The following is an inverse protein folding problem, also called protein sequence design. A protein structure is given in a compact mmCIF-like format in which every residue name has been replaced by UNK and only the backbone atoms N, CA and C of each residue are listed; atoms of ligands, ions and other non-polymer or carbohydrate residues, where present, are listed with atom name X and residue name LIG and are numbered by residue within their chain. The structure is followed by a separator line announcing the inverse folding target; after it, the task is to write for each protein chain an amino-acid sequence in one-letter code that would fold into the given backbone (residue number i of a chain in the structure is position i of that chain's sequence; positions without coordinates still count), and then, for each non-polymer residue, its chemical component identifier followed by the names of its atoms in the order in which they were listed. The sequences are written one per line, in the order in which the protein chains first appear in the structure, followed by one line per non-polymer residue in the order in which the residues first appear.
data_IF_033172545095
#
_entry.id   IF_033172545095
#
_cell.length_a   1.000
_cell.length_b   1.000
_cell.length_c   1.000
_cell.angle_alpha   90.00
_cell.angle_beta   90.00
_cell.angle_gamma   90.00
#
_symmetry.space_group_name_H-M   'P 1'
#
loop_
_entity.id
_entity.type
_entity.pdbx_description
1 polymer ?
#
# COMPACT_ATOMS: atom_id res chain seq x y z
N UNK A 1 11.60 -21.31 -1.72
CA UNK A 1 11.68 -20.65 -0.52
C UNK A 1 11.11 -19.29 -0.68
N UNK A 2 10.29 -19.21 0.48
CA UNK A 2 9.49 -17.61 0.60
C UNK A 2 11.12 -16.66 0.80
N UNK A 3 10.66 -15.66 0.80
CA UNK A 3 11.38 -14.51 0.67
C UNK A 3 11.76 -13.66 2.15
N UNK A 4 10.69 -14.30 2.84
CA UNK A 4 10.70 -13.78 4.40
C UNK A 4 10.13 -15.04 5.02
N UNK A 5 10.59 -15.14 6.59
CA UNK A 5 10.67 -16.59 7.29
C UNK A 5 8.97 -15.76 7.80
N UNK A 6 7.81 -17.18 8.13
CA UNK A 6 6.72 -16.67 8.25
C UNK A 6 7.02 -15.85 9.72
N UNK A 7 5.63 -15.18 9.98
CA UNK A 7 4.25 -14.81 9.32
C UNK A 7 4.51 -13.43 8.64
N UNK A 8 4.52 -13.39 7.32
CA UNK A 8 4.58 -11.63 6.71
C UNK A 8 3.80 -11.97 5.07
N UNK A 9 3.26 -11.25 4.99
CA UNK A 9 1.83 -10.79 4.14
C UNK A 9 2.15 -9.79 3.07
N UNK A 10 1.79 -9.27 2.28
CA UNK A 10 1.67 -7.58 1.44
C UNK A 10 3.11 -7.97 1.06
N UNK A 11 4.01 -8.33 0.17
CA UNK A 11 5.18 -8.94 -0.36
C UNK A 11 5.47 -7.86 -1.43
N UNK A 12 5.44 -6.63 -1.79
CA UNK A 12 5.25 -5.84 -3.17
C UNK A 12 6.86 -5.31 -3.43
N UNK A 13 7.24 -5.76 -4.83
CA UNK A 13 8.53 -5.52 -5.40
C UNK A 13 8.18 -3.80 -5.78
N UNK A 14 9.74 -3.31 -5.71
CA UNK A 14 10.12 -2.07 -6.96
C UNK A 14 10.20 -2.55 -8.00
N UNK A 15 9.67 -1.91 -9.40
CA UNK A 15 9.73 -1.96 -10.80
C UNK A 15 11.03 -1.73 -11.32
N UNK A 16 11.92 -1.61 -10.59
CA UNK A 16 13.25 -1.89 -10.57
C UNK A 16 14.07 -1.67 -9.19
N UNK A 17 15.33 -1.91 -9.56
CA UNK A 17 16.51 -2.11 -8.58
C UNK A 17 16.67 -0.83 -8.35
N UNK A 18 17.38 -0.83 -6.90
CA UNK A 18 17.79 0.68 -5.97
C UNK A 18 19.17 0.23 -5.56
N UNK A 19 19.92 1.38 -6.21
CA UNK A 19 21.81 1.24 -5.91
C UNK A 19 22.36 -0.25 -6.17
N UNK A 20 21.34 -1.02 -7.28
CA UNK A 20 21.75 -2.53 -7.72
C UNK A 20 21.20 -3.41 -7.13
N UNK A 21 20.12 -3.51 -6.16
CA UNK A 21 19.88 -4.22 -5.68
C UNK A 21 18.21 -4.71 -5.60
N UNK A 22 17.49 -5.92 -6.00
CA UNK A 22 16.40 -5.82 -5.90
C UNK A 22 16.01 -5.33 -4.70
N UNK A 23 14.73 -4.49 -4.35
CA UNK A 23 13.81 -4.19 -3.29
C UNK A 23 12.45 -4.82 -3.08
N UNK A 24 12.13 -4.71 -1.66
CA UNK A 24 10.76 -5.20 -1.62
C UNK A 24 10.26 -4.22 -0.16
N UNK A 25 9.04 -4.26 -0.36
CA UNK A 25 8.00 -3.94 0.82
C UNK A 25 7.53 -5.03 1.42
N UNK A 26 7.25 -5.19 3.01
CA UNK A 26 7.07 -6.36 3.06
C UNK A 26 6.06 -5.93 4.45
N UNK A 27 4.96 -6.71 4.70
CA UNK A 27 4.25 -6.65 6.25
C UNK A 27 4.19 -7.56 7.23
N UNK A 28 5.13 -7.58 7.92
CA UNK A 28 5.43 -8.62 9.73
C UNK A 28 3.82 -8.79 9.61
N UNK A 29 3.06 -10.16 10.15
CA UNK A 29 1.97 -10.16 10.21
C UNK A 29 2.07 -11.76 11.43
N UNK A 30 0.64 -12.14 11.72
CA UNK A 30 0.65 -13.50 12.48
C UNK A 30 -0.29 -14.64 12.14
N UNK A 31 -0.53 -15.63 12.46
CA UNK A 31 -1.33 -17.32 11.79
C UNK A 31 -2.45 -16.81 11.50
N UNK A 32 -3.31 -15.74 11.57
CA UNK A 32 -4.40 -15.57 11.67
C UNK A 32 -5.04 -13.84 11.61
N UNK A 33 -6.15 -13.45 11.53
CA UNK A 33 -6.49 -11.75 11.24
C UNK A 33 -5.69 -11.43 12.13
N UNK A 34 -4.63 -11.01 11.62
CA UNK A 34 -3.54 -10.00 12.41
C UNK A 34 -4.20 -8.96 12.72
N UNK A 35 -3.93 -8.92 14.20
CA UNK A 35 -4.62 -6.83 14.63
C UNK A 35 -3.56 -5.98 14.46
N UNK A 36 -2.10 -6.12 13.96
CA UNK A 36 -1.33 -5.45 14.05
C UNK A 36 -0.67 -5.64 12.41
N UNK A 37 0.10 -4.18 12.09
CA UNK A 37 0.85 -4.39 11.09
C UNK A 37 1.53 -3.32 10.48
N UNK A 38 3.01 -3.28 10.12
CA UNK A 38 3.65 -2.04 9.82
C UNK A 38 4.23 -2.52 8.67
N UNK A 39 4.35 -1.46 7.77
CA UNK A 39 5.35 -1.91 6.34
C UNK A 39 6.83 -1.81 6.57
N UNK A 40 7.66 -2.62 5.85
CA UNK A 40 8.36 -2.79 6.11
C UNK A 40 9.20 -2.77 4.69
N UNK A 41 10.48 -1.97 4.49
CA UNK A 41 11.59 -2.48 3.45
C UNK A 41 12.49 -3.17 3.36
N UNK A 42 13.06 -4.03 2.09
CA UNK A 42 14.20 -4.79 2.01
C UNK A 42 14.52 -5.24 1.33
N UNK A 43 15.92 -5.58 0.87
CA UNK A 43 17.12 -5.36 -0.18
C UNK A 43 17.59 -6.83 -0.76
N UNK A 44 17.60 -7.36 -1.83
CA UNK A 44 18.43 -8.25 -2.17
C UNK A 44 19.35 -8.09 -3.45
N UNK A 45 20.41 -8.78 -3.74
CA UNK A 45 21.22 -8.34 -4.37
C UNK A 45 21.24 -9.52 -5.20
N UNK A 46 20.27 -10.68 -5.42
CA UNK A 46 19.67 -11.70 -5.96
C UNK A 46 18.53 -13.00 -6.12
N UNK A 47 17.86 -11.75 -5.69
CA UNK A 47 16.48 -12.10 -5.23
C UNK A 47 16.08 -13.81 -4.25
N UNK A 48 17.28 -14.25 -3.55
CA UNK A 48 17.29 -15.39 -3.10
C UNK A 48 17.49 -14.89 -1.71
N UNK A 49 18.61 -14.08 -1.03
CA UNK A 49 19.02 -13.67 0.47
C UNK A 49 18.80 -12.04 0.53
N UNK A 50 17.95 -12.28 1.69
CA UNK A 50 16.67 -10.99 1.98
C UNK A 50 17.46 -10.20 2.90
N UNK A 51 18.00 -9.20 2.92
CA UNK A 51 18.08 -8.22 4.34
C UNK A 51 18.43 -6.97 4.10
N UNK A 52 19.16 -5.64 4.50
CA UNK A 52 19.12 -4.64 5.01
C UNK A 52 17.64 -3.89 5.56
N UNK A 53 16.57 -4.94 6.36
CA UNK A 53 15.57 -4.53 6.80
C UNK A 53 15.21 -3.27 7.44
N UNK A 54 14.44 -2.20 7.36
CA UNK A 54 13.85 -0.83 7.38
C UNK A 54 12.83 -0.70 7.74
N UNK A 55 12.20 -0.33 8.70
CA UNK A 55 10.88 0.64 8.86
C UNK A 55 10.77 1.46 8.26
N UNK A 56 8.95 1.72 7.27
CA UNK A 56 8.93 2.66 6.30
C UNK A 56 8.39 3.42 7.44
N UNK A 57 7.03 2.57 7.40
CA UNK A 57 5.52 3.66 8.54
C UNK A 57 4.84 2.71 8.75
N UNK A 58 4.14 2.78 10.14
CA UNK A 58 2.63 1.72 11.06
C UNK A 58 1.50 2.46 10.95
N UNK A 59 0.64 2.06 11.44
CA UNK A 59 -0.40 2.53 11.82
C UNK A 59 -0.38 4.16 12.32
N UNK A 60 -1.88 4.67 12.03
CA UNK A 60 -1.86 6.10 12.70
C UNK A 60 -2.99 6.54 13.43
N UNK A 61 -3.76 7.76 12.42
CA UNK A 61 -4.99 7.91 13.07
C UNK A 61 -5.90 7.42 12.22
N UNK A 62 -7.52 7.43 13.14
CA UNK A 62 -8.56 6.89 12.08
C UNK A 62 -8.34 5.72 11.28
N UNK A 63 -8.46 5.79 9.89
CA UNK A 63 -9.07 4.69 8.92
C UNK A 63 -7.86 3.97 8.62
N UNK A 64 -6.79 4.28 9.41
CA UNK A 64 -5.66 3.28 8.95
C UNK A 64 -5.01 2.95 10.36
N UNK A 65 -5.22 3.26 11.40
CA UNK A 65 -5.58 2.80 13.21
C UNK A 65 -4.82 1.37 13.72
N UNK A 66 -5.41 0.13 12.89
CA UNK A 66 -4.69 -0.95 13.54
C UNK A 66 -3.95 -1.46 12.73
N UNK A 67 -3.88 -1.20 10.99
CA UNK A 67 -2.48 -1.75 10.89
C UNK A 67 -2.33 -1.17 8.83
N UNK A 68 -1.38 -1.43 8.35
CA UNK A 68 -1.27 -0.83 7.02
C UNK A 68 -0.51 -2.05 6.08
N UNK A 69 -0.45 -2.02 4.86
CA UNK A 69 -0.13 -2.66 4.24
C UNK A 69 0.38 -2.16 2.52
N UNK A 70 1.33 -2.38 1.92
CA UNK A 70 1.40 -2.46 0.58
C UNK A 70 0.67 -2.72 -0.13
N UNK A 71 0.11 -1.75 -1.40
CA UNK A 71 -1.22 -2.62 -2.27
C UNK A 71 -0.23 -2.57 -3.96
N UNK A 72 -0.89 -1.61 -5.10
CA UNK A 72 -0.09 -1.76 -5.96
C UNK A 72 1.65 -1.66 -6.05
N UNK A 73 2.06 -2.10 -7.18
CA UNK A 73 3.31 -2.00 -7.13
C UNK A 73 3.87 -0.23 -7.26
N UNK A 74 5.04 0.62 -6.14
CA UNK A 74 5.11 1.47 -6.35
C UNK A 74 5.60 2.70 -7.55
N UNK A 75 4.70 3.55 -7.71
CA UNK A 75 5.09 4.24 -8.70
C UNK A 75 6.13 5.49 -9.28
N UNK A 76 7.25 5.10 -10.00
CA UNK A 76 8.38 6.11 -9.70
C UNK A 76 8.10 7.32 -10.44
N UNK A 77 8.12 8.20 -9.51
CA UNK A 77 7.73 9.88 -10.04
C UNK A 77 9.03 10.65 -9.85
N UNK A 78 8.95 11.67 -10.30
CA UNK A 78 10.15 13.29 -10.17
C UNK A 78 9.89 13.23 -8.46
N UNK A 79 8.93 13.37 -7.38
CA UNK A 79 9.35 13.27 -6.53
C UNK A 79 9.33 12.50 -5.45
N UNK A 80 9.11 11.39 -5.68
CA UNK A 80 9.59 9.66 -5.11
C UNK A 80 8.35 8.75 -5.76
N UNK A 81 8.99 7.50 -4.82
CA UNK A 81 7.35 6.48 -5.19
C UNK A 81 6.32 7.10 -4.70
N UNK A 82 5.94 6.66 -5.58
CA UNK A 82 4.25 7.10 -4.91
C UNK A 82 3.67 5.59 -4.82
N UNK A 83 3.55 5.63 -3.68
CA UNK A 83 2.93 3.95 -2.54
C UNK A 83 1.52 4.43 -2.47
N UNK A 84 0.73 3.19 -2.83
CA UNK A 84 -0.62 3.11 -2.99
C UNK A 84 -0.76 2.20 -2.03
N UNK A 85 -1.59 2.28 -0.69
CA UNK A 85 -1.62 1.37 0.46
C UNK A 85 -2.94 1.19 1.16
N UNK A 86 -2.93 0.39 1.61
CA UNK A 86 -4.55 -0.08 2.27
C UNK A 86 -4.13 0.06 3.74
N UNK A 87 -5.26 0.65 4.66
CA UNK A 87 -5.26 0.66 6.28
C UNK A 87 -6.88 0.22 6.45
N UNK A 88 -6.47 -0.11 8.04
CA UNK A 88 -7.74 -0.86 8.73
C UNK A 88 -7.79 0.10 9.51
N UNK A 89 -8.76 0.43 9.64
CA UNK A 89 -9.98 0.70 11.24
C UNK A 89 -10.57 -0.39 11.54
N UNK A 90 -10.61 -0.70 13.34
CA UNK A 90 -11.61 -1.40 13.90
C UNK A 90 -12.63 -1.06 14.55
N UNK A 91 -13.78 -1.54 13.72
CA UNK A 91 -14.84 -0.91 14.35
C UNK A 91 -15.88 -1.99 15.47
N UNK A 92 -16.72 -2.05 15.70
CA UNK A 92 -17.27 -2.76 17.36
C UNK A 92 -17.79 -4.37 16.37
N UNK A 93 -17.86 -4.32 15.44
CA UNK A 93 -18.84 -5.26 13.93
C UNK A 93 -17.31 -5.69 12.83
N UNK A 94 -16.24 -5.62 13.20
CA UNK A 94 -14.80 -5.87 12.59
C UNK A 94 -13.86 -4.90 12.09
N UNK A 95 -13.41 -5.21 10.62
CA UNK A 95 -12.34 -4.16 9.75
C UNK A 95 -12.92 -3.24 9.01
N UNK A 96 -12.76 -2.55 8.57
CA UNK A 96 -12.96 -1.32 7.42
C UNK A 96 -11.57 -1.30 6.66
N UNK A 97 -11.20 -1.92 5.25
CA UNK A 97 -10.50 -1.58 5.00
C UNK A 97 -10.55 -0.39 3.71
N UNK A 98 -9.66 0.52 3.85
CA UNK A 98 -9.65 1.55 2.67
C UNK A 98 -8.39 1.79 1.80
N UNK A 99 -8.55 2.68 1.55
CA UNK A 99 -6.83 3.36 0.13
C UNK A 99 -5.94 4.38 0.90
N UNK A 100 -4.99 4.72 0.99
CA UNK A 100 -4.39 5.74 0.93
C UNK A 100 -3.09 5.95 0.37
N UNK A 101 -2.48 7.07 0.36
CA UNK A 101 -1.29 7.06 -0.41
C UNK A 101 -0.17 7.93 -0.10
N UNK A 102 1.25 7.42 -0.33
CA UNK A 102 2.16 8.05 0.52
C UNK A 102 3.38 8.40 -0.28
N UNK A 103 4.14 9.12 -0.35
CA UNK A 103 5.35 9.40 -1.17
C UNK A 103 6.64 9.00 -0.33
N UNK A 104 7.27 8.33 -0.91
CA UNK A 104 8.75 7.63 -0.77
C UNK A 104 9.83 8.32 -1.25
N UNK A 105 11.30 8.41 -0.50
CA UNK A 105 12.14 8.79 -1.00
C UNK A 105 12.80 7.64 -2.14
N UNK A 106 13.40 8.28 -3.43
CA UNK A 106 13.91 7.59 -4.95
C UNK A 106 14.81 6.68 -4.71
N UNK A 107 15.75 7.28 -3.82
CA UNK A 107 17.03 6.56 -3.47
C UNK A 107 16.79 5.64 -2.16
N UNK A 108 16.05 6.49 -1.20
CA UNK A 108 16.13 5.80 0.33
C UNK A 108 14.92 5.28 0.72
N UNK A 109 13.90 4.27 -0.39
CA UNK A 109 12.49 4.54 -0.05
C UNK A 109 11.62 3.69 1.54
N UNK A 110 12.64 3.66 2.22
CA UNK A 110 12.09 3.24 3.40
C UNK A 110 11.91 4.52 4.14
N UNK A 111 12.40 6.02 3.95
CA UNK A 111 11.81 7.58 4.32
C UNK A 111 10.86 8.09 3.54
N UNK A 112 9.79 8.14 4.68
CA UNK A 112 8.73 8.68 3.97
C UNK A 112 8.95 10.07 3.44
N UNK A 113 8.60 11.17 3.04
CA UNK A 113 8.00 12.17 2.52
C UNK A 113 7.27 12.85 2.87
N UNK A 114 5.91 11.91 2.14
CA UNK A 114 4.65 12.59 2.73
C UNK A 114 3.86 11.48 2.91
N UNK A 115 2.82 11.46 3.43
CA UNK A 115 1.68 10.52 3.82
C UNK A 115 0.10 10.60 4.02
N UNK A 116 -0.45 10.31 3.11
CA UNK A 116 -2.21 11.44 3.13
C UNK A 116 -2.60 10.94 4.47
N UNK A 117 -3.26 12.00 5.40
CA UNK A 117 -3.82 11.88 6.17
C UNK A 117 -5.09 11.11 6.22
N UNK A 118 -6.22 11.53 5.34
CA UNK A 118 -7.16 11.11 4.81
C UNK A 118 -7.16 9.55 3.85
N UNK A 119 -8.17 9.02 3.60
CA UNK A 119 -8.29 7.91 2.38
C UNK A 119 -8.45 8.80 1.44
N UNK A 120 -8.31 8.22 0.10
CA UNK A 120 -8.80 8.55 -1.47
C UNK A 120 -10.24 7.77 -1.88
N UNK A 121 -10.11 6.26 -1.17
CA UNK A 121 -10.88 5.55 -1.37
C UNK A 121 -11.09 4.95 -0.28
N UNK A 122 -12.59 4.79 0.48
CA UNK A 122 -13.51 3.92 0.98
C UNK A 122 -14.75 3.04 0.92
N UNK A 123 -14.66 1.99 1.60
CA UNK A 123 -15.85 1.12 1.25
C UNK A 123 -17.27 2.11 1.55
N UNK A 124 -18.17 1.99 0.14
CA UNK A 124 -19.43 3.07 0.04
C UNK A 124 -20.71 2.04 -0.25
N UNK A 125 -20.02 1.98 -1.63
CA UNK A 125 -21.09 0.83 -2.74
C UNK A 125 -21.62 -0.51 -2.34
N UNK A 126 -22.08 -0.78 -3.04
CA UNK A 126 -23.02 -2.35 -2.28
C UNK A 126 -22.06 -3.13 -2.49
N UNK A 127 -21.27 -3.36 -3.68
CA UNK A 127 -20.66 -4.26 -3.93
C UNK A 127 -18.90 -4.04 -3.35
N UNK A 128 -18.66 -3.40 -2.82
CA UNK A 128 -17.57 -2.85 -1.50
C UNK A 128 -18.00 -3.11 -0.06
N UNK A 129 -19.35 -2.96 -0.04
CA UNK A 129 -19.84 -2.92 1.53
C UNK A 129 -20.66 -4.45 1.72
N UNK A 130 -21.06 -5.31 0.79
CA UNK A 130 -21.84 -6.11 1.16
C UNK A 130 -20.66 -7.37 -0.09
N UNK A 131 -20.45 -8.50 0.37
CA UNK A 131 -19.83 -10.23 0.21
C UNK A 131 -19.08 -10.71 1.05
N UNK A 132 -18.49 -11.74 0.91
CA UNK A 132 -17.75 -12.94 1.85
C UNK A 132 -17.05 -12.03 2.96
N UNK A 133 -16.29 -10.46 2.97
CA UNK A 133 -16.13 -9.72 3.96
C UNK A 133 -16.17 -8.66 3.24
N UNK A 134 -17.61 -8.26 4.30
CA UNK A 134 -18.07 -6.54 4.33
C UNK A 134 -16.76 -5.59 4.36
N UNK A 135 -17.17 -4.20 3.64
CA UNK A 135 -16.21 -3.61 4.13
C UNK A 135 -15.09 -3.44 3.30
N UNK A 136 -14.61 -4.02 2.82
CA UNK A 136 -13.14 -3.90 1.61
C UNK A 136 -13.38 -3.21 0.38
N UNK A 137 -12.22 -2.30 0.57
CA UNK A 137 -11.66 -1.96 -0.12
C UNK A 137 -10.09 -1.81 -0.22
N UNK A 138 -9.51 -2.99 -1.03
CA UNK A 138 -7.94 -3.28 -1.55
C UNK A 138 -7.56 -3.12 -2.87
N UNK A 139 -6.79 -2.03 -2.80
CA UNK A 139 -5.88 -2.18 -3.34
C UNK A 139 -4.95 -3.17 -3.99
N UNK A 140 -4.96 -3.67 -5.14
CA UNK A 140 -4.07 -4.45 -5.34
C UNK A 140 -2.22 -4.58 -6.98
N UNK A 141 -3.28 -3.45 -8.15
CA UNK A 141 -2.30 -3.18 -9.37
C UNK A 141 -2.89 -2.11 -9.60
N UNK A 142 -2.28 -1.16 -10.50
CA UNK A 142 -2.18 -0.09 -11.14
C UNK A 142 -1.71 0.12 -11.94
N UNK A 143 -2.44 0.75 -13.39
CA UNK A 143 -1.93 1.10 -14.48
C UNK A 143 -1.67 2.63 -14.76
N UNK A 144 -0.61 2.87 -15.23
CA UNK A 144 -0.12 4.13 -15.68
C UNK A 144 0.32 4.79 -16.54
N UNK A 145 0.09 5.63 -17.19
CA UNK A 145 0.09 6.40 -18.86
C UNK A 145 0.84 7.70 -18.60
N UNK A 146 2.02 7.02 -18.30
CA UNK A 146 3.05 8.44 -18.24
C UNK A 146 2.95 9.87 -18.78
N UNK A 147 2.98 9.91 -20.28
CA UNK A 147 2.56 11.00 -20.95
C UNK A 147 1.37 11.84 -20.28
N UNK A 148 0.41 11.19 -20.21
CA UNK A 148 -1.10 11.53 -19.47
C UNK A 148 -1.20 12.11 -17.81
N UNK A 149 -0.26 11.14 -17.67
CA UNK A 149 -0.23 10.79 -16.18
C UNK A 149 -1.66 9.96 -15.61
N UNK A 150 -2.42 9.44 -16.57
CA UNK A 150 -3.56 8.42 -15.98
C UNK A 150 -3.38 7.68 -15.21
N UNK A 151 -4.20 7.50 -14.44
CA UNK A 151 -4.27 6.27 -13.36
C UNK A 151 -5.33 5.59 -13.22
N UNK A 152 -5.03 4.08 -13.85
CA UNK A 152 -6.05 3.07 -13.38
C UNK A 152 -6.08 2.48 -12.35
N UNK A 153 -6.48 1.99 -10.87
CA UNK A 153 -6.37 1.33 -9.64
C UNK A 153 -7.49 0.31 -9.70
N UNK A 154 -6.51 -0.87 -9.65
CA UNK A 154 -7.53 -2.41 -9.97
C UNK A 154 -7.65 -2.72 -7.86
N UNK A 155 -8.46 -2.87 -7.30
CA UNK A 155 -9.24 -3.26 -6.15
C UNK A 155 -10.13 -4.26 -5.97
N UNK A 156 -9.96 -5.27 -4.89
CA UNK A 156 -10.91 -6.01 -4.58
C UNK A 156 -12.03 -5.25 -3.43
N UNK A 157 -13.27 -5.64 -4.41
CA UNK A 157 -14.28 -5.13 -3.17
C UNK A 157 -14.86 -6.42 -2.45
N UNK A 158 -15.46 -6.13 -1.36
CA UNK A 158 -15.81 -7.00 -0.67
C UNK A 158 -15.17 -8.70 0.01
N UNK A 159 -13.71 -8.66 -0.42
CA UNK A 159 -13.23 -9.87 -1.03
C UNK A 159 -14.27 -10.92 -2.03
N UNK A 160 -14.80 -10.22 -2.72
CA UNK A 160 -15.93 -10.81 -3.56
C UNK A 160 -15.59 -10.38 -5.16
N UNK A 161 -15.52 -9.29 -5.20
CA UNK A 161 -15.29 -8.36 -6.65
C UNK A 161 -13.88 -7.72 -7.01
N UNK A 162 -13.94 -8.04 -8.73
CA UNK A 162 -12.86 -6.92 -8.38
C UNK A 162 -13.04 -5.46 -9.59
N UNK A 163 -12.85 -4.57 -8.52
CA UNK A 163 -13.82 -3.64 -9.25
C UNK A 163 -12.20 -2.08 -9.91
N UNK A 164 -12.63 -0.78 -10.31
CA UNK A 164 -11.42 0.09 -10.98
C UNK A 164 -11.56 1.67 -10.71
N UNK A 165 -10.55 2.24 -10.33
CA UNK A 165 -11.15 3.23 -10.03
C UNK A 165 -10.14 4.21 -11.09
N UNK A 166 -10.02 5.63 -11.09
CA UNK A 166 -9.35 6.27 -11.95
C UNK A 166 -9.46 7.71 -11.49
N UNK A 167 -8.15 7.99 -11.98
CA UNK A 167 -7.70 9.63 -11.23
C UNK A 167 -6.52 9.92 -12.20
N UNK A 168 -5.51 10.82 -11.86
CA UNK A 168 -4.28 10.82 -12.23
C UNK A 168 -3.48 11.27 -11.06
N UNK A 169 -1.57 10.60 -11.42
CA UNK A 169 -0.87 10.74 -10.59
C UNK A 169 -0.67 11.81 -9.83
N UNK A 170 -0.54 13.17 -10.52
CA UNK A 170 -0.64 14.02 -9.90
C UNK A 170 -1.16 14.52 -9.29
N UNK A 171 -2.70 14.87 -9.21
CA UNK A 171 -3.82 14.85 -8.40
C UNK A 171 -2.97 14.01 -6.94
N UNK A 172 -2.89 12.41 -6.96
CA UNK A 172 -2.71 11.96 -5.88
C UNK A 172 -1.35 12.82 -5.32
N UNK A 173 -0.52 12.67 -5.93
CA UNK A 173 0.98 13.54 -5.28
C UNK A 173 0.39 14.78 -4.36
N UNK A 174 -0.52 15.26 -5.02
CA UNK A 174 -0.45 16.73 -4.60
C UNK A 174 -1.94 16.69 -3.71
N UNK A 175 -2.39 15.62 -3.67
CA UNK A 175 -3.21 15.44 -1.97
C UNK A 175 -2.39 15.16 -1.47
N UNK A 176 -1.81 14.16 -1.32
CA UNK A 176 -0.77 13.74 -0.32
C UNK A 176 0.12 14.59 0.15
N UNK A 177 0.64 15.70 -0.35
CA UNK A 177 1.43 16.39 0.36
C UNK A 177 0.52 17.51 1.20
N UNK A 178 -0.96 18.07 0.07
CA UNK A 178 -1.44 18.72 0.72
C UNK A 178 -2.55 18.41 1.90
N UNK A 179 -2.34 16.81 2.62
CA UNK A 179 -3.19 16.23 3.62
C UNK A 179 -2.29 15.62 4.15
N UNK A 180 -0.73 16.08 4.35
CA UNK A 180 0.19 14.73 4.88
C UNK A 180 -0.05 14.68 6.47
N UNK A 181 -0.07 13.68 7.42
CA UNK A 181 0.60 13.51 8.49
C UNK A 181 1.66 14.60 9.22
#
# INVERSE_FOLDING_TARGET
ENAFLPYNRNGVLFPRKIHGRFAMLSRPSDTGHTPFGDIFYSESPDMRYWGNHRFVFGPAGGWQSTKVGAGPIPIETSEGWLLIYHGVLTSCNGYVYSAGAALLDLDQPWKVIARSRRYFISPQTLYECVGDVPNVVFPCAALCDAPTGRLAIYYGGADTVVALAFGYVQDLIDFVKSDSL
#
